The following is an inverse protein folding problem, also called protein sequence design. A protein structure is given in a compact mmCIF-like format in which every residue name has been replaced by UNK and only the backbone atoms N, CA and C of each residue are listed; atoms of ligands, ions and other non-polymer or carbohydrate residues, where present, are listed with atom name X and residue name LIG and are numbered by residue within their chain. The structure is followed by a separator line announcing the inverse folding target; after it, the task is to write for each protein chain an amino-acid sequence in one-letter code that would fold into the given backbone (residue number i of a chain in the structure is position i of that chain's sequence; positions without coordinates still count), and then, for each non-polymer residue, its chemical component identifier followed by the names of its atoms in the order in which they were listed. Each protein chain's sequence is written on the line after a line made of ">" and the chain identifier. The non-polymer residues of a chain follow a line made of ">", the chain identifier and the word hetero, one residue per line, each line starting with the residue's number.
data_IF_828503977822
#
_entry.id   IF_828503977822
#
_cell.length_a   1.000
_cell.length_b   1.000
_cell.length_c   1.000
_cell.angle_alpha   90.00
_cell.angle_beta   90.00
_cell.angle_gamma   90.00
#
_symmetry.space_group_name_H-M   'P 1'
#
loop_
_entity.id
_entity.type
_entity.pdbx_description
1 polymer ?
#
# COMPACT_ATOMS: atom_id res chain seq x y z
N UNK A 1 47.02 34.28 -10.70
CA UNK A 1 46.26 33.35 -11.05
C UNK A 1 46.86 31.59 -11.44
N UNK A 2 46.44 31.03 -10.00
CA UNK A 2 46.77 29.55 -10.57
C UNK A 2 46.57 28.86 -8.63
N UNK A 3 45.43 29.30 -8.52
CA UNK A 3 44.84 28.84 -7.19
C UNK A 3 43.42 28.11 -7.24
N UNK A 4 43.10 27.88 -8.45
CA UNK A 4 41.75 27.85 -8.82
C UNK A 4 41.58 26.37 -9.12
N UNK A 5 42.98 25.51 -8.78
CA UNK A 5 42.40 23.64 -8.57
C UNK A 5 42.22 23.61 -7.19
N UNK A 6 42.36 23.44 -6.19
CA UNK A 6 42.27 22.70 -5.34
C UNK A 6 40.91 22.29 -4.57
N UNK A 7 39.40 23.49 -5.31
CA UNK A 7 38.37 23.33 -5.05
C UNK A 7 37.53 21.97 -5.13
N UNK A 8 38.35 20.98 -6.61
CA UNK A 8 37.99 20.16 -7.15
C UNK A 8 37.70 18.68 -7.08
N UNK A 9 38.56 18.54 -5.78
CA UNK A 9 39.23 17.24 -5.19
C UNK A 9 38.32 16.72 -3.62
N UNK A 10 36.91 17.37 -3.72
CA UNK A 10 36.05 16.97 -2.87
C UNK A 10 35.01 16.61 -3.34
N UNK A 11 34.66 16.50 -4.75
CA UNK A 11 33.18 16.40 -5.55
C UNK A 11 32.92 14.84 -5.37
N UNK A 12 33.89 13.69 -5.73
CA UNK A 12 34.11 12.65 -6.19
C UNK A 12 34.43 11.63 -5.53
N UNK A 13 34.65 11.25 -4.23
CA UNK A 13 35.10 9.80 -3.63
C UNK A 13 34.30 9.98 -1.95
N UNK A 14 32.93 9.31 -2.17
CA UNK A 14 32.83 8.24 -1.33
C UNK A 14 31.32 8.68 -0.22
N UNK A 15 30.47 8.84 -1.55
CA UNK A 15 29.18 8.39 -1.79
C UNK A 15 29.22 6.68 -1.90
N UNK A 16 30.01 5.90 -1.13
CA UNK A 16 29.89 4.68 -0.67
C UNK A 16 27.94 4.57 0.01
N UNK A 17 27.12 5.01 -1.05
CA UNK A 17 25.71 4.53 -1.19
C UNK A 17 25.38 3.00 -1.37
N UNK A 18 26.47 1.80 -0.95
CA UNK A 18 26.02 0.81 -0.21
C UNK A 18 24.63 0.75 -0.63
N UNK A 19 23.92 0.49 -1.77
CA UNK A 19 22.01 0.67 -2.04
C UNK A 19 21.95 -0.90 -0.62
N UNK A 20 21.94 -0.58 0.18
CA UNK A 20 21.34 -1.67 1.26
C UNK A 20 20.01 -1.95 0.74
N UNK A 21 20.32 -2.77 -0.01
CA UNK A 21 18.69 -3.25 -0.10
C UNK A 21 18.21 -3.99 1.29
N UNK A 22 17.73 -3.15 2.34
CA UNK A 22 16.91 -3.32 3.38
C UNK A 22 15.61 -3.48 2.58
N UNK A 23 15.58 -4.80 2.52
CA UNK A 23 14.79 -5.77 2.45
C UNK A 23 13.78 -5.29 3.87
N UNK A 24 12.90 -4.21 3.41
CA UNK A 24 11.94 -3.40 4.58
C UNK A 24 10.76 -4.80 4.53
N UNK A 25 11.45 -5.56 5.58
CA UNK A 25 10.49 -6.96 5.56
C UNK A 25 9.58 -5.92 6.84
N UNK A 26 8.33 -5.36 6.08
CA UNK A 26 7.29 -4.93 6.60
C UNK A 26 6.74 -5.83 7.59
N UNK A 27 6.59 -5.93 9.22
CA UNK A 27 6.04 -6.34 9.63
C UNK A 27 4.37 -7.03 9.26
N UNK A 28 4.16 -8.15 8.88
CA UNK A 28 2.55 -8.08 8.89
C UNK A 28 1.24 -8.74 9.76
N UNK A 29 0.66 -8.45 9.75
CA UNK A 29 -0.65 -8.35 10.13
C UNK A 29 -1.69 -9.54 10.57
N UNK A 30 -2.38 -9.91 10.81
CA UNK A 30 -3.54 -11.01 11.13
C UNK A 30 -4.71 -10.43 10.56
N UNK A 31 -5.03 -9.23 9.77
CA UNK A 31 -6.19 -8.25 9.59
C UNK A 31 -5.33 -7.60 8.33
N UNK A 32 -6.75 -6.77 7.45
CA UNK A 32 -6.68 -6.19 6.37
C UNK A 32 -6.99 -5.21 7.32
N UNK A 33 -5.93 -3.67 6.50
CA UNK A 33 -6.67 -2.30 7.30
C UNK A 33 -5.86 -1.26 6.01
N UNK A 34 -6.38 -0.08 6.55
CA UNK A 34 -5.72 1.06 5.66
C UNK A 34 -6.70 2.66 5.75
N UNK A 35 -6.00 3.72 5.13
CA UNK A 35 -6.65 4.08 5.29
C UNK A 35 -7.00 4.75 3.65
N UNK A 36 -8.34 5.61 3.53
CA UNK A 36 -9.44 6.00 2.35
C UNK A 36 -9.38 7.86 2.27
N UNK A 37 -9.19 7.76 1.02
CA UNK A 37 -8.64 9.25 1.55
C UNK A 37 -9.51 9.28 0.08
N UNK A 38 -9.42 11.32 -0.61
CA UNK A 38 -9.58 11.71 -1.70
C UNK A 38 -8.84 11.85 -2.87
N UNK A 39 -9.12 12.90 -3.87
CA UNK A 39 -8.08 13.19 -4.69
C UNK A 39 -7.58 14.27 -4.32
N UNK A 40 -7.98 15.21 -2.96
CA UNK A 40 -7.42 16.42 -2.36
C UNK A 40 -6.95 15.68 -0.75
N UNK A 41 -6.12 14.60 -0.46
CA UNK A 41 -5.65 14.07 0.55
C UNK A 41 -6.80 14.04 1.42
N UNK A 42 -8.02 14.19 1.51
CA UNK A 42 -8.68 14.51 3.17
C UNK A 42 -9.51 13.18 3.08
N UNK A 43 -9.64 12.74 4.29
CA UNK A 43 -10.32 11.27 4.66
C UNK A 43 -12.17 11.30 4.05
N UNK A 44 -12.39 10.29 3.82
CA UNK A 44 -13.44 9.89 3.16
C UNK A 44 -13.88 8.51 4.36
N UNK A 45 -14.86 9.29 5.28
CA UNK A 45 -15.81 8.19 6.41
C UNK A 45 -16.76 7.87 5.68
N UNK A 46 -17.24 6.39 6.55
CA UNK A 46 -17.78 5.83 6.13
C UNK A 46 -18.52 5.45 4.93
N UNK A 47 -16.87 4.82 4.45
CA UNK A 47 -16.80 3.65 2.82
C UNK A 47 -17.28 2.40 3.05
N UNK A 48 -17.74 2.10 2.48
CA UNK A 48 -18.01 0.62 2.78
C UNK A 48 -17.00 -0.48 2.04
N UNK A 49 -16.17 -1.11 2.98
CA UNK A 49 -15.16 -2.00 2.83
C UNK A 49 -15.28 -3.61 2.57
N UNK A 50 -15.17 -4.09 1.70
CA UNK A 50 -15.41 -5.47 2.11
C UNK A 50 -14.49 -6.60 1.13
N UNK A 51 -14.03 -7.98 1.61
CA UNK A 51 -14.02 -8.78 0.88
C UNK A 51 -14.50 -9.43 -0.19
N UNK A 52 -14.15 -9.41 -1.41
CA UNK A 52 -14.80 -10.81 -2.34
C UNK A 52 -14.71 -11.60 -2.16
N UNK A 53 -15.23 -12.60 -0.97
CA UNK A 53 -15.18 -13.66 -0.62
C UNK A 53 -16.81 -14.06 0.21
N UNK A 54 -17.39 -15.68 -0.25
CA UNK A 54 -18.38 -15.82 0.60
C UNK A 54 -18.49 -15.64 2.02
N UNK A 55 -19.22 -15.32 2.81
CA UNK A 55 -18.91 -14.82 4.32
C UNK A 55 -18.66 -13.43 4.38
N UNK A 56 -17.81 -13.08 3.60
CA UNK A 56 -17.54 -11.54 3.82
C UNK A 56 -18.29 -10.56 4.23
N UNK A 57 -18.36 -9.85 5.60
CA UNK A 57 -19.31 -8.56 5.94
C UNK A 57 -18.68 -7.31 5.69
N UNK A 58 -18.91 -6.45 5.33
CA UNK A 58 -18.38 -5.07 4.66
C UNK A 58 -18.20 -4.54 6.25
N UNK A 59 -17.42 -3.33 6.64
CA UNK A 59 -16.71 -2.86 7.48
C UNK A 59 -16.67 -1.15 7.01
N UNK A 60 -17.25 -0.09 7.40
CA UNK A 60 -17.32 1.53 7.39
C UNK A 60 -15.96 1.89 7.54
N UNK A 61 -15.61 2.74 6.97
CA UNK A 61 -14.11 3.38 7.68
C UNK A 61 -14.72 4.67 8.71
N UNK A 62 -13.57 4.78 9.54
CA UNK A 62 -14.20 5.49 10.79
C UNK A 62 -13.95 6.58 10.53
N UNK A 63 -13.86 7.74 11.68
CA UNK A 63 -13.82 9.09 11.45
C UNK A 63 -12.46 9.71 10.62
N UNK A 64 -11.70 8.71 11.17
CA UNK A 64 -10.28 9.08 10.49
C UNK A 64 -10.05 8.51 9.03
N UNK A 65 -10.83 7.78 8.52
CA UNK A 65 -10.85 7.11 7.35
C UNK A 65 -10.00 5.73 7.29
N UNK A 66 -10.13 5.29 8.39
CA UNK A 66 -9.66 3.82 8.72
C UNK A 66 -10.33 2.94 8.36
N UNK A 67 -10.03 1.86 7.97
CA UNK A 67 -10.94 0.72 7.79
C UNK A 67 -9.98 -0.55 8.43
N UNK A 68 -10.42 -1.74 9.01
CA UNK A 68 -10.00 -2.66 9.46
C UNK A 68 -10.86 -3.78 9.53
N UNK A 69 -10.25 -4.99 8.94
CA UNK A 69 -11.14 -6.14 7.97
C UNK A 69 -10.37 -7.39 9.58
N UNK A 70 -11.13 -7.64 10.38
CA UNK A 70 -10.67 -9.06 11.38
C UNK A 70 -11.52 -10.16 10.46
N UNK A 71 -10.88 -11.38 10.84
CA UNK A 71 -11.69 -12.86 10.04
C UNK A 71 -10.64 -13.73 11.08
N UNK A 72 -11.60 -14.35 11.73
CA UNK A 72 -11.12 -15.43 12.60
C UNK A 72 -10.09 -16.37 11.74
N UNK A 73 -10.56 -16.66 10.22
CA UNK A 73 -9.83 -17.23 9.15
C UNK A 73 -8.20 -16.89 9.35
N UNK A 74 -8.53 -15.45 9.19
CA UNK A 74 -7.02 -14.63 8.76
C UNK A 74 -5.88 -15.35 9.86
N UNK A 75 -5.03 -15.63 9.10
CA UNK A 75 -3.13 -15.30 9.80
C UNK A 75 -2.32 -15.43 8.81
N UNK A 76 -0.92 -15.01 8.89
CA UNK A 76 -0.41 -14.31 8.78
C UNK A 76 0.34 -15.59 7.41
N UNK A 77 -0.49 -16.23 7.20
CA UNK A 77 -0.13 -17.27 5.96
C UNK A 77 -1.21 -16.90 4.88
N UNK A 78 -2.62 -17.20 5.37
CA UNK A 78 -3.52 -17.35 4.26
C UNK A 78 -3.91 -15.72 3.82
N UNK A 79 -3.89 -14.77 4.72
CA UNK A 79 -3.65 -12.88 4.32
C UNK A 79 -2.81 -12.55 2.78
N UNK A 80 -1.94 -12.82 2.85
CA UNK A 80 -1.10 -12.73 1.77
C UNK A 80 -1.02 -13.53 0.40
N UNK A 81 -2.60 -14.30 0.56
CA UNK A 81 -3.07 -14.76 -0.41
C UNK A 81 -3.74 -13.55 -1.16
N UNK A 82 -4.51 -14.18 -2.49
CA UNK A 82 -4.64 -12.45 -3.58
C UNK A 82 -6.08 -12.77 -3.30
N UNK A 83 -6.78 -11.50 -2.55
CA UNK A 83 -8.10 -11.19 -2.69
C UNK A 83 -8.57 -10.17 -3.02
N UNK A 84 -9.88 -9.51 -3.44
CA UNK A 84 -9.89 -8.28 -4.14
C UNK A 84 -10.77 -8.12 -2.85
N UNK A 85 -10.54 -6.53 -2.56
CA UNK A 85 -11.21 -5.57 -1.46
C UNK A 85 -12.10 -4.39 -2.49
N UNK A 86 -13.07 -4.63 -2.40
CA UNK A 86 -14.13 -3.19 -2.62
C UNK A 86 -14.35 -2.22 -1.82
N UNK A 87 -14.24 -1.43 -2.45
CA UNK A 87 -14.42 0.27 -1.91
C UNK A 87 -15.51 1.03 -2.32
N UNK A 88 -16.40 1.17 -1.60
CA UNK A 88 -17.95 1.33 -1.93
C UNK A 88 -18.31 2.86 -1.19
N UNK A 89 -18.73 3.83 -1.71
CA UNK A 89 -19.13 5.04 -0.60
C UNK A 89 -20.37 5.75 -1.83
N UNK A 90 -21.54 6.60 -1.47
CA UNK A 90 -22.51 7.14 -2.64
C UNK A 90 -21.57 8.20 -2.71
N UNK A 91 -21.48 8.79 -4.28
CA UNK A 91 -20.90 10.13 -4.86
C UNK A 91 -19.39 9.79 -4.96
N UNK A 92 -18.71 8.74 -5.00
CA UNK A 92 -17.22 8.21 -5.37
C UNK A 92 -17.64 7.18 -6.22
N UNK A 93 -16.80 6.82 -7.32
CA UNK A 93 -16.77 5.31 -8.18
C UNK A 93 -16.07 4.21 -7.06
N UNK A 94 -16.95 3.51 -7.19
CA UNK A 94 -16.88 2.09 -6.81
C UNK A 94 -15.18 1.60 -7.27
N UNK A 95 -14.45 1.50 -6.10
CA UNK A 95 -12.74 0.59 -6.47
C UNK A 95 -12.75 -1.13 -6.36
N UNK A 96 -11.89 -1.36 -6.82
CA UNK A 96 -11.78 -3.00 -6.50
C UNK A 96 -9.88 -2.73 -6.41
N UNK A 97 -9.60 -3.30 -5.35
CA UNK A 97 -7.95 -3.52 -5.42
C UNK A 97 -7.83 -4.78 -4.84
N UNK A 98 -7.12 -5.57 -5.62
CA UNK A 98 -6.15 -6.86 -5.35
C UNK A 98 -5.38 -6.47 -4.54
N UNK A 99 -5.26 -7.25 -3.28
CA UNK A 99 -3.92 -7.27 -2.01
C UNK A 99 -2.90 -7.79 -2.50
N UNK A 100 -2.79 -8.40 -3.92
CA UNK A 100 -1.67 -9.00 -4.05
C UNK A 100 -1.12 -8.24 -5.15
N UNK A 101 -0.08 -7.33 -5.66
CA UNK A 101 0.13 -7.60 -6.54
C UNK A 101 1.58 -8.43 -7.18
N UNK A 102 1.69 -8.53 -8.20
CA UNK A 102 2.96 -10.04 -8.78
C UNK A 102 3.64 -8.80 -10.04
N UNK A 103 4.74 -8.22 -9.53
CA UNK A 103 5.27 -7.82 -10.44
C UNK A 103 5.70 -8.14 -11.63
N UNK A 104 6.07 -7.51 -12.90
CA UNK A 104 6.23 -8.78 -14.30
C UNK A 104 7.93 -9.10 -13.88
N UNK A 105 7.69 -10.49 -14.60
CA UNK A 105 9.10 -11.42 -14.65
C UNK A 105 10.16 -10.59 -15.37
N UNK A 106 10.71 -9.32 -15.37
CA UNK A 106 11.48 -8.97 -16.45
C UNK A 106 13.31 -9.79 -16.13
N UNK A 107 13.78 -10.24 -16.76
CA UNK A 107 15.30 -10.46 -16.43
C UNK A 107 15.49 -11.33 -15.29
N UNK A 108 14.82 -12.66 -15.40
CA UNK A 108 14.81 -14.13 -14.27
C UNK A 108 15.29 -13.49 -12.68
N UNK A 109 14.91 -12.34 -12.47
CA UNK A 109 14.81 -12.09 -10.88
C UNK A 109 13.48 -12.59 -10.22
N UNK A 110 13.64 -12.95 -9.19
CA UNK A 110 12.75 -13.13 -8.29
C UNK A 110 11.14 -12.32 -8.69
N UNK A 111 9.95 -12.70 -8.77
CA UNK A 111 8.94 -12.02 -8.82
C UNK A 111 8.94 -11.31 -7.40
N UNK A 112 8.42 -9.97 -7.82
CA UNK A 112 8.98 -8.96 -6.33
C UNK A 112 6.91 -8.85 -6.39
N UNK A 113 6.67 -9.47 -5.38
CA UNK A 113 5.25 -9.75 -4.98
C UNK A 113 5.29 -8.65 -3.72
N UNK A 114 4.14 -7.35 -4.38
CA UNK A 114 3.69 -6.32 -3.39
C UNK A 114 2.33 -7.26 -2.77
N UNK A 115 2.30 -7.11 -1.08
CA UNK A 115 0.88 -7.44 -0.52
C UNK A 115 0.14 -5.82 0.12
N UNK A 116 -0.57 -5.92 -0.51
CA UNK A 116 -1.42 -4.51 0.37
C UNK A 116 -2.55 -4.27 1.31
N UNK A 117 -2.47 -3.74 2.26
CA UNK A 117 -3.30 -3.16 3.29
C UNK A 117 -3.26 -4.09 4.41
N UNK A 118 -2.24 -5.02 4.66
CA UNK A 118 -1.50 -6.27 5.73
C UNK A 118 -0.30 -5.97 6.28
N UNK A 119 -0.01 -4.98 6.03
CA UNK A 119 1.24 -4.09 6.83
C UNK A 119 1.31 -3.45 8.38
N UNK A 120 1.60 -3.56 9.11
CA UNK A 120 1.64 -2.61 11.12
C UNK A 120 1.45 -1.36 10.08
N UNK A 121 2.16 -0.59 9.24
CA UNK A 121 1.94 0.65 8.70
C UNK A 121 0.98 0.35 7.87
N UNK A 122 -0.37 1.14 7.68
CA UNK A 122 -1.23 1.32 7.14
C UNK A 122 -0.92 2.11 5.28
N UNK A 123 -1.49 0.87 4.61
CA UNK A 123 -1.66 1.69 3.31
C UNK A 123 -2.95 2.53 2.72
N UNK A 124 -2.83 3.49 1.88
CA UNK A 124 -3.90 4.36 1.64
C UNK A 124 -4.32 4.09 0.11
N UNK A 125 -5.67 4.36 -0.13
CA UNK A 125 -6.14 4.10 -1.14
C UNK A 125 -6.58 5.24 -1.51
N UNK A 126 -6.78 6.26 -2.61
CA UNK A 126 -7.44 7.05 -2.72
C UNK A 126 -9.18 7.00 -4.06
N UNK A 127 -10.13 7.19 -3.19
CA UNK A 127 -11.18 7.47 -4.09
C UNK A 127 -11.22 8.60 -4.79
N UNK A 128 -11.96 8.03 -5.80
CA UNK A 128 -12.10 9.21 -7.40
C UNK A 128 -13.69 9.18 -7.07
N UNK A 129 -13.83 11.01 -7.10
CA UNK A 129 -15.29 11.03 -7.31
C UNK A 129 -15.83 10.67 -8.48
N UNK A 130 -17.22 10.59 -8.67
CA UNK A 130 -18.26 10.40 -10.04
C UNK A 130 -18.64 11.96 -10.62
N UNK A 131 -17.99 12.06 -11.90
CA UNK A 131 -18.00 12.78 -12.78
C UNK A 131 -19.77 12.50 -13.04
N UNK A 132 -20.06 13.90 -12.75
CA UNK A 132 -21.64 13.90 -13.39
C UNK A 132 -21.62 14.98 -14.28
#
# INVERSE_FOLDING_TARGET
>A
MKWIIIVYLFIFMSCNFSSSTKDNSRKITDYYHGIVLNEQFEKVTGVSVMILEPGSHAVATDKEGHFEIKNKKFNKINIQLEKSIIFAKEGYITDTVSTLLIGPNHLGKKKSINNYFIHEIPDTIILRRKLF
#
